data_IF_607971000802
#
_entry.id   IF_607971000802
#
_cell.length_a   1.000
_cell.length_b   1.000
_cell.length_c   1.000
_cell.angle_alpha   90.00
_cell.angle_beta   90.00
_cell.angle_gamma   90.00
#
_symmetry.space_group_name_H-M   'P 1'
#
loop_
_entity.id
_entity.type
_entity.pdbx_description
1 polymer ?
#
# COMPACT_ATOMS: atom_id res chain seq x y z
N UNK A 1 -13.62 -2.01 6.73
CA UNK A 1 -12.64 -1.44 7.64
C UNK A 1 -12.34 -0.44 6.77
N UNK A 2 -12.34 0.86 7.73
CA UNK A 2 -11.66 1.66 6.49
C UNK A 2 -9.97 1.91 6.35
N UNK A 3 -9.65 1.29 4.74
CA UNK A 3 -7.95 1.50 4.92
C UNK A 3 -7.53 2.54 5.49
N UNK A 4 -5.83 2.41 5.47
CA UNK A 4 -4.99 3.60 6.45
C UNK A 4 -5.38 5.00 5.94
N UNK A 5 -5.24 5.10 4.49
CA UNK A 5 -5.08 6.22 3.57
C UNK A 5 -6.59 7.21 3.91
N UNK A 6 -8.15 6.23 4.12
CA UNK A 6 -8.89 6.63 4.38
C UNK A 6 -9.51 7.51 5.61
N UNK A 7 -8.48 6.90 6.53
CA UNK A 7 -8.57 7.42 7.88
C UNK A 7 -7.84 8.55 7.88
N UNK A 8 -6.99 8.95 6.98
CA UNK A 8 -6.35 10.23 6.63
C UNK A 8 -6.80 11.19 5.87
N UNK A 9 -7.98 10.57 4.79
CA UNK A 9 -8.82 11.48 4.07
C UNK A 9 -9.83 12.28 4.94
N UNK A 10 -10.68 11.31 6.71
CA UNK A 10 -11.62 11.59 6.65
C UNK A 10 -10.90 12.93 8.17
N UNK A 11 -9.92 12.80 8.29
CA UNK A 11 -9.35 13.13 9.73
C UNK A 11 -8.35 14.46 9.18
N UNK A 12 -8.27 14.51 7.71
CA UNK A 12 -7.11 15.74 7.12
C UNK A 12 -7.90 15.99 5.59
N UNK A 13 -9.40 16.66 5.79
CA UNK A 13 -9.64 16.65 5.11
C UNK A 13 -9.26 17.74 3.63
N UNK A 14 -8.06 18.80 4.25
CA UNK A 14 -7.37 19.51 3.48
C UNK A 14 -6.16 19.04 2.56
N UNK A 15 -6.14 17.50 2.55
CA UNK A 15 -5.06 16.70 1.99
C UNK A 15 -6.42 15.37 1.16
N UNK A 16 -7.50 15.66 1.88
CA UNK A 16 -8.10 14.25 0.97
C UNK A 16 -8.49 13.46 -0.28
N UNK A 17 -8.25 15.13 -1.64
CA UNK A 17 -8.36 14.69 -2.54
C UNK A 17 -7.48 14.69 -3.11
N UNK A 18 -5.89 15.01 -2.61
CA UNK A 18 -4.42 14.31 -2.67
C UNK A 18 -4.73 12.82 -2.65
N UNK A 19 -4.77 12.78 -1.41
CA UNK A 19 -4.50 11.32 -0.99
C UNK A 19 -5.54 10.05 -1.75
N UNK A 20 -7.02 10.52 -2.17
CA UNK A 20 -8.03 9.79 -3.06
C UNK A 20 -6.98 9.97 -4.53
N UNK A 21 -6.97 10.31 -5.11
CA UNK A 21 -5.31 10.37 -6.26
C UNK A 21 -4.32 9.84 -6.23
N UNK A 22 -3.45 9.81 -5.03
CA UNK A 22 -2.92 8.66 -5.46
C UNK A 22 -3.17 7.28 -5.09
N UNK A 23 -3.91 7.02 -4.45
CA UNK A 23 -4.89 5.81 -4.37
C UNK A 23 -5.37 5.35 -5.40
N UNK A 24 -6.19 6.35 -5.78
CA UNK A 24 -6.92 5.62 -7.41
C UNK A 24 -5.79 5.55 -8.39
N UNK A 25 -4.88 6.08 -8.86
CA UNK A 25 -4.05 5.73 -9.84
C UNK A 25 -3.21 4.85 -9.40
N UNK A 26 -2.35 4.55 -8.24
CA UNK A 26 -1.16 3.72 -7.94
C UNK A 26 -1.41 2.66 -7.12
N UNK A 27 -2.72 2.35 -7.08
CA UNK A 27 -3.25 0.88 -5.81
C UNK A 27 -3.58 -0.02 -6.63
N UNK A 28 -4.43 0.13 -7.65
CA UNK A 28 -5.16 -0.64 -8.52
C UNK A 28 -4.27 -1.84 -9.19
N UNK A 29 -2.72 -1.31 -9.76
CA UNK A 29 -2.09 -2.03 -10.82
C UNK A 29 -1.54 -3.13 -9.58
N UNK A 30 -1.12 -2.57 -8.48
CA UNK A 30 -0.98 -3.33 -7.78
C UNK A 30 -1.82 -4.41 -6.67
N UNK A 31 -3.17 -4.13 -6.68
CA UNK A 31 -4.27 -5.47 -6.51
C UNK A 31 -4.67 -5.95 -7.13
N UNK A 32 -4.37 -5.69 -8.74
CA UNK A 32 -4.48 -6.59 -9.98
C UNK A 32 -3.57 -7.92 -9.44
N UNK A 33 -2.44 -7.51 -9.53
CA UNK A 33 -1.38 -8.28 -9.44
C UNK A 33 -1.25 -9.03 -8.55
N UNK A 34 -1.60 -8.83 -7.13
CA UNK A 34 -2.27 -9.87 -5.93
C UNK A 34 -3.16 -10.83 -6.52
N UNK A 35 -4.32 -10.35 -7.06
CA UNK A 35 -5.28 -11.25 -7.74
C UNK A 35 -5.01 -11.88 -8.98
N UNK A 36 -3.57 -11.50 -9.48
CA UNK A 36 -3.53 -12.54 -10.49
C UNK A 36 -2.67 -13.32 -9.79
N UNK A 37 -1.71 -13.37 -8.60
CA UNK A 37 -0.65 -13.95 -8.08
C UNK A 37 0.72 -13.71 -8.80
N UNK A 38 0.33 -12.96 -9.82
CA UNK A 38 1.63 -12.46 -10.06
C UNK A 38 2.42 -11.48 -9.46
N UNK A 39 3.42 -12.30 -8.91
CA UNK A 39 4.41 -11.94 -8.13
C UNK A 39 5.67 -10.93 -8.40
N UNK A 40 5.92 -11.33 -9.79
CA UNK A 40 6.91 -10.22 -10.43
C UNK A 40 6.06 -8.86 -10.71
N UNK A 41 4.98 -8.78 -11.29
CA UNK A 41 4.29 -7.82 -11.77
C UNK A 41 4.05 -7.35 -10.32
N UNK A 42 3.88 -7.73 -9.20
CA UNK A 42 3.40 -7.05 -7.67
C UNK A 42 5.05 -6.34 -7.14
N UNK A 43 5.88 -7.20 -7.64
CA UNK A 43 7.23 -6.59 -7.10
C UNK A 43 7.26 -4.98 -8.32
N UNK A 44 6.77 -5.18 -9.18
CA UNK A 44 7.14 -3.82 -10.31
C UNK A 44 6.21 -2.80 -9.29
N UNK A 45 4.43 -3.20 -10.11
CA UNK A 45 4.02 -2.09 -9.08
C UNK A 45 4.00 -1.67 -7.93
N UNK A 46 4.37 -2.68 -6.93
CA UNK A 46 5.04 -2.17 -5.59
C UNK A 46 6.08 -1.23 -5.67
N UNK A 47 6.83 -1.53 -5.65
CA UNK A 47 7.89 -0.33 -6.35
C UNK A 47 7.75 0.65 -6.73
N UNK A 48 6.75 0.82 -8.07
CA UNK A 48 6.44 2.35 -8.39
C UNK A 48 5.56 2.96 -7.38
N UNK A 49 4.75 2.65 -6.79
CA UNK A 49 3.71 3.23 -5.70
C UNK A 49 4.56 3.57 -4.87
N UNK A 50 5.88 2.74 -4.18
CA UNK A 50 6.63 3.32 -3.51
C UNK A 50 7.50 4.65 -3.90
N UNK A 51 7.87 4.94 -4.77
CA UNK A 51 8.05 5.92 -5.63
C UNK A 51 7.17 7.20 -5.86
N UNK A 52 5.91 6.46 -6.31
CA UNK A 52 5.28 8.22 -6.14
C UNK A 52 4.76 8.36 -4.62
N UNK A 53 4.34 7.74 -4.09
CA UNK A 53 4.59 7.91 -2.38
C UNK A 53 5.58 9.04 -1.65
N UNK A 54 6.96 8.59 -2.13
CA UNK A 54 7.85 9.26 -1.53
C UNK A 54 8.39 10.76 -2.74
N UNK A 55 7.67 10.85 -3.88
CA UNK A 55 7.80 11.77 -4.87
C UNK A 55 6.62 12.70 -4.18
N UNK A 56 5.54 12.53 -3.98
CA UNK A 56 4.41 13.08 -3.58
C UNK A 56 4.83 13.97 -1.76
N UNK A 57 5.40 13.12 -1.19
CA UNK A 57 5.78 13.73 -0.05
C UNK A 57 6.69 14.69 -0.13
N UNK A 58 8.08 14.63 -1.12
CA UNK A 58 9.00 15.66 -1.45
C UNK A 58 8.51 16.96 -1.93
N UNK A 59 7.12 16.94 -2.86
CA UNK A 59 6.63 17.65 -3.58
C UNK A 59 5.54 18.57 -2.44
N UNK A 60 5.58 18.18 -0.91
CA UNK A 60 4.49 18.83 -0.19
C UNK A 60 5.75 19.15 0.75
N UNK A 61 6.68 19.22 0.56
CA UNK A 61 8.24 19.41 1.68
C UNK A 61 8.11 18.43 2.60
N UNK A 62 7.58 17.75 2.91
CA UNK A 62 8.28 16.74 3.64
C UNK A 62 8.59 15.32 3.58
N UNK A 63 9.84 15.95 2.76
CA UNK A 63 10.49 14.32 2.03
C UNK A 63 11.65 13.56 3.42
N UNK A 64 11.53 13.84 4.52
CA UNK A 64 11.81 13.21 6.00
C UNK A 64 10.98 11.98 5.98
N UNK A 65 9.44 12.29 5.55
CA UNK A 65 8.29 11.11 5.42
C UNK A 65 9.20 10.19 4.56
N UNK A 66 9.99 9.47 4.45
CA UNK A 66 10.61 8.42 2.95
C UNK A 66 10.46 6.76 3.65
N UNK A 67 9.08 6.59 2.68
CA UNK A 67 9.17 4.79 2.95
C UNK A 67 10.34 4.63 2.62
N UNK A 68 10.65 3.40 3.29
CA UNK A 68 11.44 2.59 2.50
C UNK A 68 11.20 0.81 2.92
N UNK A 69 11.02 -0.02 1.57
CA UNK A 69 11.02 -1.82 2.39
C UNK A 69 11.88 -2.36 2.49
N UNK A 70 12.13 -2.57 4.08
CA UNK A 70 13.26 -3.78 4.59
C UNK A 70 13.73 -4.50 3.73
N UNK A 71 14.63 -5.17 3.76
CA UNK A 71 15.59 -5.58 2.85
C UNK A 71 15.20 -7.20 3.37
N UNK A 72 14.99 -7.46 4.68
CA UNK A 72 14.85 -8.42 5.38
C UNK A 72 13.23 -8.42 5.62
N UNK A 73 12.52 -9.61 5.91
CA UNK A 73 11.51 -9.69 6.89
C UNK A 73 12.03 -9.50 7.80
N UNK A 74 11.50 -8.62 9.14
CA UNK A 74 11.69 -8.76 10.30
C UNK A 74 11.80 -9.77 11.15
N UNK A 75 13.27 -11.01 11.19
CA UNK A 75 12.15 -12.46 11.33
C UNK A 75 11.72 -12.41 12.54
N UNK A 76 12.17 -11.63 13.46
CA UNK A 76 11.38 -11.64 14.89
C UNK A 76 9.44 -11.98 14.91
N UNK A 77 9.37 -11.33 14.28
CA UNK A 77 7.62 -11.33 13.94
C UNK A 77 6.47 -12.24 13.22
N UNK A 78 7.30 -13.01 12.47
CA UNK A 78 6.66 -13.75 11.67
C UNK A 78 7.11 -15.39 11.66
N UNK A 79 5.88 -16.11 12.19
CA UNK A 79 5.67 -17.70 12.21
C UNK A 79 5.74 -18.15 10.94
N UNK A 80 6.46 -18.64 10.33
CA UNK A 80 6.10 -19.39 8.67
C UNK A 80 5.79 -21.21 9.32
N UNK A 81 5.55 -21.52 10.24
CA UNK A 81 5.20 -23.24 10.85
C UNK A 81 4.05 -23.00 10.99
N UNK A 82 3.26 -21.73 10.96
CA UNK A 82 1.65 -22.46 11.06
C UNK A 82 1.02 -22.56 9.66
N UNK A 83 0.49 -23.41 9.43
CA UNK A 83 -0.21 -24.01 8.62
C UNK A 83 -1.54 -23.33 8.28
N UNK A 84 -1.35 -21.95 7.74
CA UNK A 84 -2.94 -21.43 8.01
C UNK A 84 -3.10 -21.48 6.43
N UNK A 85 -4.01 -21.88 5.42
CA UNK A 85 -4.49 -21.79 4.20
C UNK A 85 -4.81 -19.92 3.95
N UNK A 86 -4.38 -19.23 2.99
CA UNK A 86 -4.66 -17.61 3.09
C UNK A 86 -6.07 -18.07 2.89
N UNK A 87 -6.74 -18.23 3.07
CA UNK A 87 -8.53 -17.70 3.18
C UNK A 87 -8.29 -16.44 2.65
N UNK A 88 -7.78 -15.53 2.08
CA UNK A 88 -8.86 -14.23 1.91
C UNK A 88 -10.28 -14.24 1.29
N UNK A 89 -10.97 -13.91 2.32
CA UNK A 89 -12.37 -13.65 2.04
C UNK A 89 -12.36 -12.23 1.38
N UNK A 90 -12.52 -11.90 0.51
CA UNK A 90 -13.08 -10.69 -0.34
C UNK A 90 -14.36 -9.90 0.64
N UNK A 91 -14.26 -9.41 1.35
CA UNK A 91 -15.34 -8.37 1.89
C UNK A 91 -15.82 -7.71 1.15
N UNK A 92 -17.20 -7.73 0.23
CA UNK A 92 -17.88 -7.24 -0.52
C UNK A 92 -17.94 -5.89 0.37
N UNK A 93 -17.60 -4.99 -0.43
CA UNK A 93 -17.52 -3.50 0.19
C UNK A 93 -19.68 -2.95 0.14
N UNK A 94 -20.17 -2.48 1.39
CA UNK A 94 -21.53 -2.27 1.14
C UNK A 94 -21.83 -0.82 1.05
#
# INVERSE_FOLDING_TARGET
MLEAQEVGEATRPQHAQMLKAVERVNFPPVLDAVANKDLDEFNQQFASMVEACNACHTALGHAFIKYRLPTEATAGGLDFNLKTDPAHVEGKEK
#
